data_IF_959953705878
#
_entry.id   IF_959953705878
#
_cell.length_a   1.000
_cell.length_b   1.000
_cell.length_c   1.000
_cell.angle_alpha   90.00
_cell.angle_beta   90.00
_cell.angle_gamma   90.00
#
_symmetry.space_group_name_H-M   'P 1'
#
loop_
_entity.id
_entity.type
_entity.pdbx_description
1 polymer ?
#
# COMPACT_ATOMS: atom_id res chain seq x y z
N UNK A 1 36.41 -56.19 -9.89
CA UNK A 1 36.83 -54.84 -10.30
C UNK A 1 37.02 -53.77 -9.28
N UNK A 2 37.93 -53.22 -8.91
CA UNK A 2 38.01 -52.53 -7.13
C UNK A 2 38.17 -50.84 -7.66
N UNK A 3 37.10 -50.06 -7.19
CA UNK A 3 37.37 -48.88 -6.52
C UNK A 3 36.00 -47.80 -6.47
N UNK A 4 35.95 -47.95 -4.80
CA UNK A 4 35.93 -46.83 -3.88
C UNK A 4 35.81 -45.54 -4.80
N UNK A 5 34.95 -44.52 -3.99
CA UNK A 5 34.68 -43.53 -3.73
C UNK A 5 34.92 -42.23 -4.05
N UNK A 6 34.62 -41.17 -3.84
CA UNK A 6 34.52 -40.33 -2.90
C UNK A 6 33.16 -39.52 -2.41
N UNK A 7 32.94 -39.25 -1.29
CA UNK A 7 32.76 -38.20 -0.17
C UNK A 7 33.85 -37.31 -0.10
N UNK A 8 33.00 -36.12 0.02
CA UNK A 8 33.50 -34.71 0.13
C UNK A 8 32.18 -34.32 0.46
N UNK A 9 31.90 -33.61 1.81
CA UNK A 9 32.95 -32.88 2.85
C UNK A 9 33.26 -31.38 3.13
N UNK A 10 31.91 -30.63 3.34
CA UNK A 10 32.20 -29.32 3.45
C UNK A 10 31.76 -29.24 5.19
N UNK A 11 32.37 -28.57 6.12
CA UNK A 11 31.77 -27.83 7.31
C UNK A 11 31.69 -26.43 6.99
N UNK A 12 31.10 -25.75 7.52
CA UNK A 12 31.34 -24.62 8.13
C UNK A 12 30.69 -23.89 8.77
N UNK A 13 32.01 -23.73 10.22
CA UNK A 13 31.35 -23.13 11.49
C UNK A 13 32.30 -21.53 11.05
N UNK A 14 31.33 -20.29 10.74
CA UNK A 14 32.08 -18.95 11.83
C UNK A 14 30.88 -18.45 12.63
N UNK A 15 31.58 -18.34 13.57
CA UNK A 15 30.82 -17.09 14.83
C UNK A 15 31.27 -16.22 14.54
N UNK A 16 30.46 -15.08 14.25
CA UNK A 16 30.55 -13.48 14.36
C UNK A 16 30.04 -12.86 15.59
N UNK A 17 29.83 -12.53 16.31
CA UNK A 17 30.36 -11.82 17.39
C UNK A 17 29.99 -10.57 17.13
N UNK A 18 28.75 -9.48 17.54
CA UNK A 18 28.46 -8.22 17.24
C UNK A 18 27.83 -8.10 17.82
N UNK A 19 28.67 -7.24 19.25
CA UNK A 19 27.73 -6.35 20.53
C UNK A 19 27.89 -5.51 20.11
N UNK A 20 26.36 -4.28 20.30
CA UNK A 20 26.59 -3.29 21.25
C UNK A 20 26.97 -2.06 19.78
N UNK A 21 25.42 -1.28 19.08
CA UNK A 21 25.65 -0.06 19.63
C UNK A 21 24.26 0.27 19.79
N UNK A 22 24.32 1.00 20.53
CA UNK A 22 22.86 1.84 21.55
C UNK A 22 22.52 2.84 20.35
N UNK A 23 21.13 2.98 20.18
CA UNK A 23 20.82 4.42 19.98
C UNK A 23 19.50 4.70 21.10
N UNK A 24 19.90 5.17 22.12
CA UNK A 24 18.64 5.91 22.65
C UNK A 24 18.04 6.74 21.91
N UNK A 25 16.74 5.87 22.59
CA UNK A 25 15.44 7.12 22.20
C UNK A 25 15.32 7.85 23.62
N UNK A 26 16.03 9.26 23.28
CA UNK A 26 15.22 9.97 24.10
C UNK A 26 14.29 10.81 23.57
N UNK A 27 13.03 10.95 24.13
CA UNK A 27 11.90 10.93 23.22
C UNK A 27 10.92 11.87 24.09
N UNK A 28 10.88 12.33 25.31
CA UNK A 28 9.96 13.13 26.20
C UNK A 28 8.72 12.73 26.18
N UNK A 29 7.92 11.71 27.54
CA UNK A 29 6.96 12.04 27.57
C UNK A 29 5.93 13.64 27.91
N UNK A 30 5.23 13.70 27.09
CA UNK A 30 4.42 15.21 27.63
C UNK A 30 2.99 14.54 27.54
N UNK A 31 2.90 15.19 29.32
CA UNK A 31 2.12 14.40 30.27
C UNK A 31 0.51 14.79 30.22
N UNK A 32 0.04 13.75 30.77
CA UNK A 32 -1.41 13.97 31.20
C UNK A 32 -1.97 15.20 31.34
N UNK A 33 -3.19 16.00 30.78
CA UNK A 33 -3.79 17.02 30.77
C UNK A 33 -4.12 17.06 32.65
N UNK A 34 -4.05 16.98 33.77
CA UNK A 34 -4.33 17.47 35.04
C UNK A 34 -4.40 18.77 35.64
N UNK A 35 -5.81 19.21 35.86
CA UNK A 35 -6.37 20.49 36.16
C UNK A 35 -5.23 21.49 37.36
N UNK A 36 -5.69 22.79 36.91
CA UNK A 36 -4.94 23.22 38.48
C UNK A 36 -5.26 24.73 38.49
N UNK A 37 -5.56 25.43 38.84
CA UNK A 37 -5.14 26.80 39.40
C UNK A 37 -4.84 28.25 38.92
N UNK A 38 -5.79 29.66 38.58
CA UNK A 38 -6.21 30.74 39.45
C UNK A 38 -4.64 31.62 39.61
N UNK A 39 -4.85 32.49 38.53
CA UNK A 39 -4.73 34.00 39.37
C UNK A 39 -5.17 34.93 38.65
N UNK A 40 -5.84 36.53 39.15
CA UNK A 40 -6.28 37.21 38.72
C UNK A 40 -5.53 38.28 38.07
N UNK A 41 -6.03 38.98 37.20
CA UNK A 41 -5.80 40.60 37.31
C UNK A 41 -7.29 40.92 35.98
N UNK A 42 -7.50 42.44 36.85
CA UNK A 42 -8.44 42.94 37.25
C UNK A 42 -8.97 44.20 35.60
N UNK A 43 -9.64 44.23 35.27
CA UNK A 43 -10.25 45.65 35.18
C UNK A 43 -11.03 45.81 33.63
N UNK A 44 -12.45 45.64 33.52
CA UNK A 44 -13.44 46.31 32.79
C UNK A 44 -13.67 46.45 31.55
N UNK A 45 -14.60 46.30 30.46
CA UNK A 45 -15.32 46.51 30.14
C UNK A 45 -16.52 45.86 29.13
N UNK A 46 -17.69 46.25 29.15
CA UNK A 46 -18.78 46.10 28.29
C UNK A 46 -19.43 45.11 27.22
N UNK A 47 -20.59 45.03 27.35
CA UNK A 47 -21.58 44.35 26.55
C UNK A 47 -21.19 42.85 25.64
N UNK A 48 -21.86 41.30 26.39
CA UNK A 48 -22.80 40.42 25.87
C UNK A 48 -24.11 40.79 24.89
N UNK A 49 -23.63 40.90 23.17
CA UNK A 49 -24.26 40.59 21.99
C UNK A 49 -23.52 39.02 21.77
N UNK A 50 -24.52 38.35 21.46
CA UNK A 50 -24.59 36.73 21.16
C UNK A 50 -23.42 36.76 20.01
N UNK A 51 -22.27 36.48 19.36
CA UNK A 51 -21.46 35.86 18.53
C UNK A 51 -21.93 34.65 18.45
N UNK A 52 -22.79 34.54 17.58
CA UNK A 52 -22.79 32.87 17.09
C UNK A 52 -21.36 32.35 17.24
N UNK A 53 -21.07 31.13 17.97
CA UNK A 53 -19.96 30.36 17.86
C UNK A 53 -20.09 29.65 16.49
N UNK A 54 -19.45 29.64 15.71
CA UNK A 54 -18.90 29.50 14.35
C UNK A 54 -18.04 28.01 14.69
N UNK A 55 -17.81 27.21 15.68
CA UNK A 55 -17.30 25.99 15.44
C UNK A 55 -16.00 26.29 14.03
N UNK A 56 -15.36 26.20 14.23
CA UNK A 56 -14.37 26.15 13.24
C UNK A 56 -14.02 24.37 12.95
N UNK A 57 -14.92 24.26 11.78
CA UNK A 57 -14.74 23.14 11.39
C UNK A 57 -13.18 22.79 10.96
N UNK A 58 -12.85 22.40 11.80
CA UNK A 58 -11.27 21.93 11.72
C UNK A 58 -11.05 20.99 10.41
N UNK A 59 -11.00 21.60 9.24
CA UNK A 59 -10.99 21.13 7.98
C UNK A 59 -9.55 20.28 8.32
N UNK A 60 -9.60 18.59 8.33
CA UNK A 60 -8.33 18.00 8.31
C UNK A 60 -7.99 18.30 7.16
N UNK A 61 -6.70 18.82 6.83
CA UNK A 61 -5.69 19.28 6.31
C UNK A 61 -5.20 17.67 6.05
N UNK A 62 -5.48 17.22 4.98
CA UNK A 62 -5.48 16.36 4.93
C UNK A 62 -4.00 16.38 4.27
N UNK A 63 -2.73 16.09 5.18
CA UNK A 63 -1.96 16.65 5.02
C UNK A 63 -1.30 15.60 3.39
N UNK A 64 -0.96 16.15 2.53
CA UNK A 64 -0.67 16.07 1.31
C UNK A 64 0.26 14.57 1.34
N UNK A 65 0.31 13.55 0.78
CA UNK A 65 1.49 12.59 -0.22
C UNK A 65 1.97 13.25 -0.91
N UNK A 66 3.44 14.19 -1.11
CA UNK A 66 4.50 14.22 -1.60
C UNK A 66 4.76 13.61 -2.93
N UNK A 67 4.76 14.09 -3.36
CA UNK A 67 5.69 13.91 -5.28
C UNK A 67 4.70 12.16 -5.58
N UNK A 68 4.17 11.78 -6.94
CA UNK A 68 3.79 10.66 -7.17
C UNK A 68 3.17 9.41 -7.56
N UNK A 69 2.23 9.90 -6.20
CA UNK A 69 1.01 8.94 -6.07
C UNK A 69 -0.29 9.15 -7.12
N UNK A 70 -0.29 7.93 -8.22
CA UNK A 70 -1.57 8.08 -9.02
C UNK A 70 -3.17 8.44 -7.79
N UNK A 71 -3.81 9.06 -7.75
CA UNK A 71 -5.28 9.27 -7.65
C UNK A 71 -6.01 8.36 -7.77
N UNK A 72 -7.56 8.22 -7.34
CA UNK A 72 -8.58 7.14 -7.55
C UNK A 72 -9.13 7.51 -8.82
N UNK A 73 -9.17 8.63 -9.20
CA UNK A 73 -9.38 9.28 -10.46
C UNK A 73 -8.31 9.13 -11.96
N UNK A 74 -7.10 8.88 -11.32
CA UNK A 74 -5.84 8.63 -12.01
C UNK A 74 -5.97 6.86 -12.21
N UNK A 75 -6.45 5.94 -11.62
CA UNK A 75 -6.48 4.69 -11.48
C UNK A 75 -7.70 4.18 -12.09
N UNK A 76 -8.56 4.94 -11.93
CA UNK A 76 -9.73 4.57 -12.63
C UNK A 76 -9.62 4.31 -14.21
N UNK A 77 -8.82 6.05 -14.77
CA UNK A 77 -8.77 5.96 -15.86
C UNK A 77 -7.96 4.83 -16.97
N UNK A 78 -6.78 4.43 -16.07
CA UNK A 78 -6.22 3.41 -16.68
C UNK A 78 -6.63 2.06 -16.50
N UNK A 79 -7.35 1.87 -15.52
CA UNK A 79 -8.06 0.10 -14.87
C UNK A 79 -9.17 0.42 -16.44
N UNK A 80 -10.11 1.27 -16.22
CA UNK A 80 -11.35 1.17 -17.18
C UNK A 80 -11.22 0.83 -18.68
N UNK A 81 -9.81 1.23 -19.57
CA UNK A 81 -9.94 0.68 -20.66
C UNK A 81 -9.11 -0.79 -21.07
N UNK A 82 -9.13 -1.03 -19.78
CA UNK A 82 -8.44 -3.06 -19.95
C UNK A 82 -9.04 -3.84 -19.71
N UNK A 83 -10.33 -3.05 -18.87
CA UNK A 83 -11.55 -4.45 -18.85
C UNK A 83 -13.15 -4.15 -20.22
N UNK A 84 -13.58 -5.57 -20.36
CA UNK A 84 -14.52 -5.41 -21.42
C UNK A 84 -15.95 -5.47 -20.84
N UNK A 85 -16.28 -4.47 -19.86
CA UNK A 85 -17.43 -4.41 -19.02
C UNK A 85 -17.28 -2.95 -18.59
N UNK A 86 -18.55 -2.19 -18.61
CA UNK A 86 -18.70 -0.76 -17.28
C UNK A 86 -18.19 -1.60 -15.90
N UNK A 87 -17.08 -0.31 -15.43
CA UNK A 87 -17.46 0.20 -14.18
C UNK A 87 -17.60 1.69 -13.81
N UNK A 88 -18.66 1.42 -12.29
CA UNK A 88 -18.87 2.81 -11.70
C UNK A 88 -18.28 2.72 -10.84
N UNK A 89 -17.93 4.34 -10.37
CA UNK A 89 -17.51 5.04 -9.56
C UNK A 89 -18.26 4.67 -7.84
N UNK A 90 -17.97 3.83 -6.60
CA UNK A 90 -18.47 3.34 -5.74
C UNK A 90 -18.26 4.59 -4.68
N UNK A 91 -17.59 5.32 -4.57
CA UNK A 91 -17.51 6.49 -4.05
C UNK A 91 -16.48 7.45 -4.54
N UNK A 92 -16.92 9.08 -4.06
CA UNK A 92 -16.37 10.41 -4.54
C UNK A 92 -14.95 10.59 -3.52
N UNK A 93 -14.20 10.74 -4.13
CA UNK A 93 -12.94 10.71 -2.99
C UNK A 93 -11.46 9.98 -3.54
N UNK A 94 -10.23 10.33 -2.96
CA UNK A 94 -8.99 9.93 -2.70
C UNK A 94 -8.48 9.02 -2.27
N UNK A 95 -9.68 7.75 -1.23
CA UNK A 95 -8.71 7.13 -0.12
C UNK A 95 -8.98 6.40 -1.11
N UNK A 96 -7.69 5.38 -0.68
CA UNK A 96 -7.08 4.37 -0.63
C UNK A 96 -7.70 3.22 0.36
N UNK A 97 -8.05 1.68 -0.25
CA UNK A 97 -7.97 1.67 -1.71
C UNK A 97 -9.44 2.01 -2.45
N UNK A 98 -8.55 2.30 -3.86
CA UNK A 98 -9.77 2.64 -5.07
C UNK A 98 -11.08 1.87 -4.97
N UNK A 99 -12.33 1.82 -4.75
CA UNK A 99 -13.52 0.96 -4.92
C UNK A 99 -14.17 1.16 -6.12
N UNK A 100 -14.65 0.17 -6.99
CA UNK A 100 -15.44 0.87 -7.94
C UNK A 100 -16.79 -0.50 -8.11
N UNK A 101 -17.49 -0.04 -8.80
CA UNK A 101 -18.25 -1.31 -8.76
C UNK A 101 -18.36 -2.13 -10.78
N UNK A 102 -18.74 -3.27 -11.13
CA UNK A 102 -19.25 -3.39 -12.07
C UNK A 102 -20.66 -3.03 -12.56
N UNK A 103 -20.94 -3.56 -13.24
CA UNK A 103 -22.81 -3.43 -13.99
C UNK A 103 -23.30 -4.66 -13.33
N UNK A 104 -22.72 -5.20 -12.48
CA UNK A 104 -23.53 -6.91 -11.60
C UNK A 104 -23.10 -6.52 -10.81
N UNK A 105 -22.98 -4.84 -9.94
CA UNK A 105 -22.19 -5.09 -8.58
C UNK A 105 -21.23 -5.36 -7.76
N UNK A 106 -20.32 -6.68 -8.60
CA UNK A 106 -19.78 -6.87 -7.91
C UNK A 106 -18.65 -5.93 -7.83
N UNK A 107 -17.68 -5.59 -6.80
CA UNK A 107 -16.56 -5.21 -6.18
C UNK A 107 -14.88 -5.36 -6.79
N UNK A 108 -14.89 -3.91 -7.70
CA UNK A 108 -13.49 -3.46 -7.72
C UNK A 108 -12.92 -2.96 -7.02
N UNK A 109 -11.53 -3.83 -6.33
CA UNK A 109 -11.05 -2.73 -5.43
C UNK A 109 -8.82 -2.78 -5.62
N UNK A 110 -8.56 -1.96 -5.51
CA UNK A 110 -7.37 -1.43 -6.27
C UNK A 110 -6.97 -0.65 -5.12
N UNK A 111 -5.59 -1.28 -4.53
CA UNK A 111 -4.53 -0.41 -3.91
C UNK A 111 -3.32 -0.75 -4.12
N UNK A 112 -2.56 0.82 -3.71
CA UNK A 112 -1.18 1.00 -4.52
C UNK A 112 0.09 1.52 -3.11
N UNK A 113 0.75 0.67 -3.19
CA UNK A 113 1.32 1.34 -1.47
C UNK A 113 2.85 1.44 -2.29
N UNK A 114 3.42 2.49 -2.00
CA UNK A 114 5.00 3.04 -2.13
C UNK A 114 6.01 1.85 -1.34
N UNK A 115 7.34 1.16 -2.38
CA UNK A 115 7.70 0.20 -1.23
C UNK A 115 9.22 0.59 -1.93
N UNK A 116 10.25 -1.09 -1.43
CA UNK A 116 11.31 -1.01 -2.35
C UNK A 116 11.86 -2.58 -2.30
N UNK A 117 11.36 -3.02 -2.94
CA UNK A 117 11.14 -4.15 -3.14
C UNK A 117 12.87 -4.58 -4.11
N UNK A 118 13.75 -5.05 -3.85
CA UNK A 118 15.25 -5.41 -3.84
C UNK A 118 14.94 -6.63 -4.51
N UNK A 119 16.05 -6.60 -5.92
CA UNK A 119 15.75 -8.04 -6.74
C UNK A 119 15.87 -9.40 -6.55
N UNK A 120 16.46 -9.94 -4.99
CA UNK A 120 16.70 -10.87 -4.17
C UNK A 120 15.48 -11.19 -4.10
N UNK A 121 14.64 -10.26 -3.44
CA UNK A 121 13.24 -9.90 -3.17
C UNK A 121 12.34 -10.81 -3.96
N UNK A 122 12.35 -10.30 -4.88
CA UNK A 122 11.95 -10.24 -6.61
C UNK A 122 12.05 -11.22 -6.75
N UNK A 123 12.91 -12.19 -7.02
CA UNK A 123 13.53 -13.33 -7.11
C UNK A 123 12.91 -14.79 -6.21
N UNK A 124 12.71 -14.20 -4.98
CA UNK A 124 12.15 -15.44 -4.36
C UNK A 124 10.85 -15.57 -4.58
N UNK A 125 9.87 -13.98 -4.58
CA UNK A 125 8.00 -14.05 -4.80
C UNK A 125 8.36 -14.93 -6.07
N UNK A 126 9.09 -14.79 -7.58
CA UNK A 126 8.98 -15.75 -8.78
C UNK A 126 9.25 -17.13 -8.20
N UNK A 127 9.62 -17.44 -6.92
CA UNK A 127 10.21 -18.67 -6.94
C UNK A 127 8.62 -19.40 -5.69
N UNK A 128 8.22 -18.62 -5.28
CA UNK A 128 7.00 -18.77 -4.24
C UNK A 128 5.99 -19.95 -5.48
N UNK A 129 5.12 -20.65 -4.24
CA UNK A 129 4.17 -21.28 -4.28
C UNK A 129 3.08 -20.72 -5.05
N UNK A 130 2.66 -19.92 -5.08
CA UNK A 130 1.48 -19.02 -5.37
C UNK A 130 2.31 -17.72 -6.43
N UNK A 131 2.98 -17.96 -7.11
CA UNK A 131 3.64 -16.55 -7.91
C UNK A 131 2.78 -17.25 -9.24
N UNK A 132 2.56 -16.10 -9.70
CA UNK A 132 2.01 -15.95 -11.25
C UNK A 132 3.63 -16.25 -12.56
N UNK A 133 3.16 -17.00 -13.16
CA UNK A 133 3.77 -17.08 -14.60
C UNK A 133 3.24 -16.14 -15.37
N UNK A 134 4.10 -15.11 -15.83
CA UNK A 134 3.73 -14.22 -17.16
C UNK A 134 5.04 -13.74 -17.70
N UNK A 135 4.98 -13.67 -18.76
CA UNK A 135 6.31 -13.36 -19.57
C UNK A 135 6.16 -11.88 -19.50
N UNK A 136 5.83 -10.87 -19.27
CA UNK A 136 5.86 -9.66 -19.12
C UNK A 136 6.26 -9.16 -17.79
N UNK A 137 5.96 -10.03 -17.02
CA UNK A 137 7.06 -9.59 -15.46
C UNK A 137 8.27 -10.16 -15.74
N UNK A 138 8.68 -11.07 -16.48
CA UNK A 138 9.92 -11.70 -16.82
C UNK A 138 10.69 -10.24 -17.38
N UNK A 139 9.86 -9.44 -18.86
CA UNK A 139 10.45 -8.33 -19.41
C UNK A 139 10.66 -7.41 -18.94
N UNK A 140 10.03 -7.35 -17.49
CA UNK A 140 10.37 -5.63 -16.90
C UNK A 140 10.94 -5.97 -15.48
N UNK A 141 11.38 -7.41 -14.87
CA UNK A 141 11.89 -7.84 -14.13
C UNK A 141 11.05 -7.62 -12.58
N UNK A 142 9.68 -7.68 -13.01
CA UNK A 142 8.91 -7.87 -11.79
C UNK A 142 8.38 -8.95 -11.22
N UNK A 143 7.62 -9.17 -10.69
CA UNK A 143 6.79 -10.52 -9.94
C UNK A 143 5.43 -10.41 -9.70
N UNK A 144 4.41 -11.27 -9.74
CA UNK A 144 2.98 -11.20 -9.11
C UNK A 144 2.60 -12.83 -8.35
N UNK A 145 1.75 -12.51 -7.62
CA UNK A 145 1.54 -13.80 -6.59
C UNK A 145 0.30 -13.64 -6.55
N UNK A 146 -0.63 -14.86 -6.73
CA UNK A 146 -2.11 -15.02 -6.44
C UNK A 146 -2.44 -15.83 -4.98
N UNK A 147 -2.64 -15.16 -3.74
CA UNK A 147 -2.48 -15.88 -2.65
C UNK A 147 -4.56 -15.59 -2.42
N UNK A 148 -5.14 -14.87 -2.80
CA UNK A 148 -6.39 -14.28 -2.57
C UNK A 148 -6.50 -13.20 -3.46
N UNK A 149 -5.69 -12.49 -4.40
CA UNK A 149 -5.81 -11.58 -4.53
C UNK A 149 -4.84 -11.49 -5.73
N UNK A 150 -4.60 -10.75 -6.93
CA UNK A 150 -3.49 -10.48 -7.35
C UNK A 150 -2.66 -9.26 -6.39
N UNK A 151 -1.57 -9.32 -6.28
CA UNK A 151 -0.37 -8.65 -6.06
C UNK A 151 0.36 -8.80 -6.76
N UNK A 152 0.75 -7.24 -7.94
CA UNK A 152 1.92 -7.12 -8.39
C UNK A 152 3.24 -6.24 -7.65
N UNK A 153 4.19 -6.55 -8.00
CA UNK A 153 5.50 -6.03 -6.89
C UNK A 153 6.25 -5.73 -8.09
N UNK A 154 6.61 -4.52 -8.10
CA UNK A 154 7.40 -3.14 -8.54
C UNK A 154 8.78 -3.29 -8.09
N UNK A 155 9.72 -2.71 -8.34
CA UNK A 155 11.01 -1.99 -7.46
C UNK A 155 10.31 -1.06 -6.32
N UNK A 156 9.32 -0.56 -6.74
CA UNK A 156 8.69 1.00 -6.10
C UNK A 156 7.13 0.80 -5.58
N UNK A 157 6.70 -0.37 -6.26
CA UNK A 157 5.32 -0.16 -6.11
C UNK A 157 4.95 -1.32 -5.85
N UNK A 158 3.86 -1.77 -4.27
CA UNK A 158 3.27 -2.91 -4.44
C UNK A 158 1.59 -2.31 -4.78
N UNK A 159 1.12 -3.27 -6.13
CA UNK A 159 -0.28 -3.05 -6.41
C UNK A 159 -1.09 -4.21 -6.04
N UNK A 160 -2.38 -4.09 -5.47
CA UNK A 160 -3.24 -5.34 -5.39
C UNK A 160 -4.36 -4.90 -5.49
N UNK A 161 -4.72 -6.01 -6.62
CA UNK A 161 -5.97 -5.76 -7.03
C UNK A 161 -6.99 -7.65 -6.87
N UNK A 162 -8.24 -6.72 -6.56
CA UNK A 162 -9.15 -8.00 -5.80
C UNK A 162 -10.93 -7.51 -6.80
N UNK A 163 -11.47 -8.67 -6.90
CA UNK A 163 -12.92 -8.88 -7.28
C UNK A 163 -13.48 -9.15 -6.02
N UNK A 164 -14.64 -8.78 -5.68
CA UNK A 164 -15.86 -8.84 -4.54
C UNK A 164 -16.60 -9.31 -5.22
N UNK A 165 -17.65 -10.51 -5.32
CA UNK A 165 -18.95 -10.75 -5.88
C UNK A 165 -19.52 -12.07 -6.11
N UNK A 166 -20.72 -11.89 -6.40
CA UNK A 166 -21.13 -13.81 -6.90
C UNK A 166 -19.76 -14.00 -8.11
N UNK A 167 -19.92 -13.16 -8.84
CA UNK A 167 -19.09 -12.79 -10.44
C UNK A 167 -17.76 -13.15 -10.45
N UNK A 168 -16.91 -13.57 -9.26
CA UNK A 168 -15.46 -12.92 -9.36
C UNK A 168 -14.58 -13.76 -10.00
N UNK A 169 -15.24 -14.80 -10.06
CA UNK A 169 -14.05 -15.82 -10.69
C UNK A 169 -14.22 -15.37 -12.11
N UNK A 170 -15.13 -14.44 -12.92
CA UNK A 170 -15.33 -13.90 -14.68
C UNK A 170 -14.29 -13.10 -14.70
N UNK A 171 -14.57 -12.10 -13.34
CA UNK A 171 -13.34 -11.20 -13.40
C UNK A 171 -11.96 -11.12 -12.99
N UNK A 172 -11.90 -12.34 -12.44
CA UNK A 172 -10.36 -12.41 -11.44
C UNK A 172 -9.37 -12.59 -12.75
N UNK A 173 -9.45 -13.61 -14.40
CA UNK A 173 -8.59 -12.85 -15.24
C UNK A 173 -8.23 -11.61 -15.82
N UNK A 174 -9.00 -10.61 -14.82
CA UNK A 174 -8.70 -9.28 -15.46
C UNK A 174 -7.41 -8.49 -14.41
N UNK A 175 -7.57 -8.93 -13.26
CA UNK A 175 -6.70 -8.89 -12.27
C UNK A 175 -5.07 -7.85 -12.75
N UNK A 176 -4.46 -9.37 -13.17
CA UNK A 176 -3.00 -8.79 -13.54
C UNK A 176 -3.28 -7.86 -14.69
N UNK A 177 -4.03 -7.56 -15.39
CA UNK A 177 -3.92 -6.70 -16.32
C UNK A 177 -3.81 -5.24 -16.16
N UNK A 178 -5.38 -5.09 -15.06
CA UNK A 178 -4.97 -4.08 -14.24
C UNK A 178 -3.81 -3.45 -13.15
N UNK A 179 -3.58 -4.41 -12.64
CA UNK A 179 -2.40 -4.66 -12.07
C UNK A 179 -1.23 -3.72 -12.56
N UNK A 180 -1.28 -4.25 -14.01
CA UNK A 180 0.32 -3.85 -14.80
C UNK A 180 -0.51 -2.38 -15.45
N UNK A 181 -1.81 -2.17 -15.82
CA UNK A 181 -1.64 -1.30 -16.09
C UNK A 181 -1.58 0.41 -15.26
N UNK A 182 -1.93 -0.35 -13.58
CA UNK A 182 -1.86 0.98 -12.51
C UNK A 182 -0.16 1.19 -12.13
N UNK A 183 0.48 0.06 -11.98
CA UNK A 183 2.32 -0.16 -12.07
C UNK A 183 2.79 0.48 -13.10
N UNK A 184 2.46 0.36 -14.39
CA UNK A 184 3.58 1.44 -15.34
C UNK A 184 2.57 2.98 -15.32
N UNK A 185 1.49 3.34 -14.21
CA UNK A 185 1.49 4.41 -14.62
C UNK A 185 2.33 4.75 -13.33
N UNK A 186 1.95 4.76 -12.55
CA UNK A 186 3.09 5.00 -11.34
C UNK A 186 4.43 4.83 -10.70
N UNK A 187 4.79 3.91 -11.79
CA UNK A 187 6.17 3.94 -12.00
C UNK A 187 6.64 4.64 -13.50
N UNK A 188 5.91 5.18 -13.84
CA UNK A 188 6.13 6.64 -15.06
C UNK A 188 7.15 8.22 -14.53
#
# INVERSE_FOLDING_TARGET
MKKLLPAVGAAIMATAVLAGCSTEIDGTAVAASSAGGSSNQQSSNQQSSSSASARPTTTQSSTRPASGMLDCDGAFKVAEPVVPFKIRRATEGDTFPCIWYTEDETILSVSITETTTTPSQMERRRSDSDAISDRRLDAKGWAADDFMFVTLYTPTHEVDVMFLGDDEDEYAKYQLDIAFAVAEAVSG
#
